data_IF_154293000078
#
_entry.id   IF_154293000078
#
_cell.length_a   1.000
_cell.length_b   1.000
_cell.length_c   1.000
_cell.angle_alpha   90.00
_cell.angle_beta   90.00
_cell.angle_gamma   90.00
#
_symmetry.space_group_name_H-M   'P 1'
#
loop_
_entity.id
_entity.type
_entity.pdbx_description
1 polymer ?
#
# COMPACT_ATOMS: atom_id res chain seq x y z
N UNK A 1 0.14 3.65 9.42
CA UNK A 1 -0.92 2.59 9.50
C UNK A 1 -1.63 3.10 10.23
N UNK A 2 -2.82 2.41 10.34
CA UNK A 2 -3.47 3.08 11.41
C UNK A 2 -3.44 2.36 12.84
N UNK A 3 -3.30 2.79 13.89
CA UNK A 3 -3.02 2.08 14.94
C UNK A 3 -4.29 1.04 15.38
N UNK A 4 -3.56 -0.34 15.31
CA UNK A 4 -5.40 -1.34 15.51
C UNK A 4 -5.58 -1.17 16.72
N UNK A 5 -4.64 -1.09 18.05
CA UNK A 5 -5.10 -1.35 19.33
C UNK A 5 -5.96 -0.13 19.67
N UNK A 6 -6.18 1.13 18.54
CA UNK A 6 -7.39 1.88 18.71
C UNK A 6 -8.69 2.06 17.86
N UNK A 7 -8.93 0.44 16.91
CA UNK A 7 -9.84 0.35 16.03
C UNK A 7 -10.82 -0.77 17.36
N UNK A 8 -11.96 -0.46 16.79
CA UNK A 8 -13.50 -1.27 17.63
C UNK A 8 -13.98 -1.65 16.33
N UNK A 9 -14.51 -2.90 16.09
CA UNK A 9 -15.06 -3.72 14.87
C UNK A 9 -16.27 -4.05 15.63
N UNK A 10 -17.46 -4.41 14.81
CA UNK A 10 -18.86 -4.37 15.10
C UNK A 10 -17.98 -6.50 14.70
N UNK A 11 -18.98 -7.15 16.00
CA UNK A 11 -19.33 -8.79 15.55
C UNK A 11 -19.35 -8.98 13.93
N UNK A 12 -20.04 -8.39 13.70
CA UNK A 12 -20.63 -8.61 11.82
C UNK A 12 -19.44 -8.49 10.77
N UNK A 13 -18.80 -7.47 11.17
CA UNK A 13 -17.81 -7.64 10.13
C UNK A 13 -16.61 -9.12 9.89
N UNK A 14 -16.47 -9.77 11.15
CA UNK A 14 -15.86 -11.25 10.66
C UNK A 14 -16.90 -12.41 10.02
N UNK A 15 -17.91 -11.85 9.95
CA UNK A 15 -19.22 -12.50 9.57
C UNK A 15 -19.02 -12.32 7.28
N UNK A 16 -18.61 -11.22 7.30
CA UNK A 16 -18.97 -10.60 6.25
C UNK A 16 -17.64 -10.91 5.43
N UNK A 17 -16.41 -10.42 5.98
CA UNK A 17 -14.73 -10.76 5.72
C UNK A 17 -14.23 -11.85 5.99
N UNK A 18 -14.40 -12.31 7.32
CA UNK A 18 -13.72 -13.29 7.46
C UNK A 18 -13.08 -12.83 8.35
N UNK A 19 -12.44 -13.96 9.18
CA UNK A 19 -11.45 -13.88 10.44
C UNK A 19 -10.03 -13.64 10.16
N UNK A 20 -9.25 -13.30 10.94
CA UNK A 20 -7.46 -12.69 10.75
C UNK A 20 -7.07 -14.04 10.00
N UNK A 21 -6.36 -13.97 8.86
CA UNK A 21 -5.46 -14.57 8.22
C UNK A 21 -4.35 -15.64 9.09
N UNK A 22 -4.19 -16.42 9.63
CA UNK A 22 -3.34 -17.07 10.65
C UNK A 22 -2.03 -17.86 9.83
N UNK A 23 -2.15 -17.09 8.33
CA UNK A 23 -0.93 -17.60 7.59
C UNK A 23 0.04 -16.79 7.47
N UNK A 24 -0.39 -15.37 8.42
CA UNK A 24 0.63 -14.15 7.73
C UNK A 24 0.75 -14.03 9.34
N UNK A 25 2.66 -13.92 9.89
CA UNK A 25 2.93 -13.82 11.06
C UNK A 25 2.82 -11.91 11.70
N UNK A 26 2.76 -11.04 10.95
CA UNK A 26 2.78 -10.11 11.49
C UNK A 26 1.52 -9.24 10.95
N UNK A 27 0.89 -9.45 9.31
CA UNK A 27 0.33 -8.71 9.18
C UNK A 27 -1.21 -8.66 9.01
N UNK A 28 -1.76 -10.13 10.17
CA UNK A 28 -3.47 -10.34 9.82
C UNK A 28 -3.82 -9.38 10.69
N UNK A 29 -3.46 -8.38 11.06
CA UNK A 29 -4.74 -7.53 11.78
C UNK A 29 -4.54 -6.49 9.85
N UNK A 30 -3.57 -5.87 9.64
CA UNK A 30 -3.34 -5.20 8.56
C UNK A 30 -4.43 -5.69 7.35
N UNK A 31 -4.18 -7.05 6.89
CA UNK A 31 -5.10 -7.81 6.13
C UNK A 31 -6.70 -7.56 6.16
N UNK A 32 -6.82 -7.67 7.42
CA UNK A 32 -8.27 -7.37 7.36
C UNK A 32 -9.01 -5.82 7.58
N UNK A 33 -8.07 -5.22 7.72
CA UNK A 33 -8.24 -3.76 7.69
C UNK A 33 -8.79 -2.68 6.05
N UNK A 34 -7.75 -3.95 5.11
CA UNK A 34 -7.53 -3.10 3.85
C UNK A 34 -8.50 -3.52 3.54
N UNK A 35 -8.80 -4.81 3.71
CA UNK A 35 -9.87 -5.72 2.78
C UNK A 35 -11.16 -4.90 3.50
N UNK A 36 -11.83 -4.92 4.73
CA UNK A 36 -12.71 -3.88 5.05
C UNK A 36 -12.74 -3.03 4.23
N UNK A 37 -11.67 -1.65 4.24
CA UNK A 37 -11.67 -0.30 3.54
C UNK A 37 -12.35 -0.23 2.14
N UNK A 38 -11.13 -1.20 1.87
CA UNK A 38 -11.30 -0.93 -0.04
C UNK A 38 -11.44 -2.16 -0.74
N UNK A 39 -12.26 -3.17 -0.10
CA UNK A 39 -12.39 -3.98 -1.14
C UNK A 39 -14.03 -4.56 -1.06
N UNK A 40 -14.48 -4.63 0.73
CA UNK A 40 -16.06 -4.24 1.34
C UNK A 40 -16.76 -3.43 1.20
N UNK A 41 -16.27 -1.93 1.42
CA UNK A 41 -16.44 -1.35 1.61
C UNK A 41 -17.19 -0.94 2.60
N UNK A 42 -16.37 -1.11 3.87
CA UNK A 42 -17.22 -1.40 5.35
C UNK A 42 -17.40 0.65 5.94
N UNK A 43 -18.40 0.71 6.59
CA UNK A 43 -18.37 2.09 6.69
C UNK A 43 -17.62 2.27 8.29
N UNK A 44 -16.74 3.10 8.17
CA UNK A 44 -16.39 3.44 9.30
C UNK A 44 -16.22 5.02 10.11
N UNK A 45 -16.14 5.36 11.22
CA UNK A 45 -16.05 6.71 11.60
C UNK A 45 -14.93 7.19 12.45
N UNK A 46 -14.71 7.99 11.68
CA UNK A 46 -13.33 8.59 13.03
C UNK A 46 -13.81 9.09 14.14
N UNK A 47 -13.08 8.74 15.43
CA UNK A 47 -13.12 9.96 16.82
C UNK A 47 -11.47 10.62 16.96
N UNK A 48 -11.87 11.63 17.26
CA UNK A 48 -10.52 12.38 17.47
C UNK A 48 -10.70 12.16 18.82
N UNK A 49 -10.44 10.75 19.31
CA UNK A 49 -9.70 11.17 20.72
C UNK A 49 -8.60 9.88 21.03
N UNK A 50 -7.33 10.62 21.75
CA UNK A 50 -6.23 9.51 22.16
C UNK A 50 -7.26 7.93 23.11
N UNK A 51 -7.21 6.62 22.34
CA UNK A 51 -7.72 5.79 22.76
C UNK A 51 -6.94 5.23 23.81
N UNK A 52 -5.54 5.08 23.02
CA UNK A 52 -4.68 3.86 23.45
C UNK A 52 -3.29 4.55 23.80
N UNK A 53 -2.69 3.87 24.47
CA UNK A 53 -0.80 4.01 24.83
C UNK A 53 0.02 2.83 24.41
N UNK A 54 0.42 3.02 23.31
CA UNK A 54 0.67 1.24 23.41
C UNK A 54 2.68 1.32 22.97
N UNK A 55 2.92 0.29 23.79
CA UNK A 55 4.61 0.51 23.80
C UNK A 55 5.17 0.47 21.80
N UNK A 56 6.28 0.62 21.73
CA UNK A 56 6.99 0.83 20.59
C UNK A 56 7.86 -0.48 20.19
N UNK A 57 8.34 -0.93 21.29
CA UNK A 57 9.33 -2.12 21.42
C UNK A 57 8.83 -3.52 20.51
N UNK A 58 7.17 -3.82 20.38
CA UNK A 58 6.74 -4.80 19.69
C UNK A 58 8.07 -5.05 18.71
N UNK A 59 7.34 -6.41 18.51
CA UNK A 59 8.01 -7.54 17.23
C UNK A 59 7.81 -6.91 16.13
N UNK A 60 6.58 -6.25 15.40
CA UNK A 60 6.36 -5.62 14.34
C UNK A 60 7.40 -4.33 13.87
N UNK A 61 8.10 -3.55 15.23
CA UNK A 61 9.08 -2.36 15.04
C UNK A 61 10.00 -2.81 14.85
N UNK A 62 10.75 -3.93 15.12
CA UNK A 62 12.18 -3.83 15.18
C UNK A 62 12.56 -4.69 13.80
N UNK A 63 13.80 -3.70 13.42
CA UNK A 63 13.79 -3.99 12.02
C UNK A 63 14.52 -4.97 11.18
N UNK A 64 14.55 -6.15 11.87
CA UNK A 64 14.66 -7.19 11.66
C UNK A 64 13.65 -8.10 10.61
N UNK A 65 11.87 -7.33 11.02
CA UNK A 65 11.19 -8.09 10.19
C UNK A 65 10.91 -6.69 9.75
N UNK A 66 11.80 -5.90 9.28
CA UNK A 66 10.75 -4.92 7.96
C UNK A 66 10.53 -5.57 6.77
N UNK A 67 11.96 -6.55 6.31
CA UNK A 67 11.68 -7.33 5.13
C UNK A 67 10.36 -8.70 5.26
N UNK A 68 9.88 -9.05 6.27
CA UNK A 68 8.79 -9.86 6.13
C UNK A 68 7.83 -8.90 6.23
N UNK A 69 7.23 -7.98 6.73
CA UNK A 69 6.75 -7.20 7.43
C UNK A 69 6.01 -6.37 5.34
N UNK A 70 7.41 -6.16 4.78
CA UNK A 70 6.81 -5.87 3.48
C UNK A 70 6.71 -6.93 2.44
N UNK A 71 7.55 -8.40 2.64
CA UNK A 71 6.57 -9.26 1.89
C UNK A 71 5.38 -9.61 2.04
N UNK A 72 4.90 -10.16 3.45
CA UNK A 72 3.66 -10.23 3.30
C UNK A 72 2.72 -9.05 3.24
N UNK A 73 3.16 -7.71 3.21
CA UNK A 73 1.72 -6.84 2.64
C UNK A 73 2.13 -7.23 1.20
N UNK A 74 2.87 -6.94 0.47
CA UNK A 74 3.31 -7.89 -1.11
C UNK A 74 2.17 -8.55 -1.75
N UNK A 75 2.64 -9.74 -0.47
CA UNK A 75 1.55 -11.14 -1.06
C UNK A 75 -0.24 -10.71 -0.67
N UNK A 76 -0.37 -9.80 0.09
CA UNK A 76 -1.30 -9.55 0.59
C UNK A 76 -2.34 -8.98 -0.67
N UNK A 77 -1.63 -7.83 -0.95
CA UNK A 77 -1.73 -6.76 -1.87
C UNK A 77 -1.90 -7.55 -3.47
N UNK A 78 -1.21 -8.56 -3.91
CA UNK A 78 -1.07 -9.31 -5.16
C UNK A 78 -2.23 -10.29 -4.94
N UNK A 79 -2.38 -10.79 -4.22
CA UNK A 79 -3.70 -11.91 -3.48
C UNK A 79 -5.12 -10.80 -3.85
N UNK A 80 -5.04 -10.28 -3.20
CA UNK A 80 -6.37 -9.68 -3.00
C UNK A 80 -6.43 -8.10 -3.82
N UNK A 81 -6.08 -7.82 -4.63
CA UNK A 81 -6.23 -6.65 -5.62
C UNK A 81 -5.55 -6.78 -6.90
N UNK A 82 -5.20 -8.15 -7.23
CA UNK A 82 -4.34 -7.96 -8.77
C UNK A 82 -4.41 -6.94 -9.52
N UNK A 83 -5.53 -6.68 -9.77
CA UNK A 83 -5.73 -5.60 -11.21
C UNK A 83 -5.15 -4.21 -10.85
N UNK A 84 -4.85 -3.45 -9.46
CA UNK A 84 -4.28 -2.64 -9.40
C UNK A 84 -2.83 -2.80 -8.96
N UNK A 85 -2.34 -4.04 -8.81
CA UNK A 85 -0.88 -4.34 -8.77
C UNK A 85 -0.57 -4.49 -9.77
N UNK A 86 -0.91 -5.36 -11.17
CA UNK A 86 -0.39 -5.00 -12.37
C UNK A 86 -0.58 -3.80 -12.71
N UNK A 87 -1.57 -2.50 -12.62
CA UNK A 87 -1.63 -1.31 -13.18
C UNK A 87 0.00 -1.03 -12.74
N UNK A 88 0.23 -1.07 -10.95
CA UNK A 88 1.16 -0.07 -10.24
C UNK A 88 2.51 -0.77 -11.11
N UNK A 89 2.61 -1.81 -11.31
CA UNK A 89 3.82 -2.83 -11.87
C UNK A 89 4.16 -1.65 -13.20
N UNK A 90 3.69 -1.75 -14.49
CA UNK A 90 3.44 -1.51 -15.56
C UNK A 90 3.36 0.49 -15.23
N UNK A 91 3.04 1.04 -14.20
CA UNK A 91 3.00 2.41 -14.34
C UNK A 91 4.53 2.59 -13.60
N UNK A 92 4.96 1.69 -12.75
CA UNK A 92 6.44 1.77 -12.04
C UNK A 92 7.30 1.50 -13.22
N UNK A 93 7.35 0.60 -14.38
CA UNK A 93 8.50 0.30 -15.50
C UNK A 93 8.42 1.19 -16.21
N UNK A 94 6.71 1.92 -16.53
CA UNK A 94 7.12 3.23 -17.69
C UNK A 94 7.78 4.51 -16.99
N UNK A 95 7.66 4.57 -15.58
CA UNK A 95 8.96 5.48 -14.94
C UNK A 95 9.67 5.20 -14.99
N UNK A 96 10.49 4.22 -14.61
CA UNK A 96 11.93 3.50 -15.05
C UNK A 96 12.53 4.11 -16.19
N UNK A 97 11.73 3.69 -17.67
CA UNK A 97 11.95 3.68 -18.91
C UNK A 97 11.67 5.22 -19.10
N UNK A 98 11.41 5.87 -18.75
CA UNK A 98 11.11 7.26 -18.93
C UNK A 98 12.25 8.21 -18.26
N UNK A 99 12.63 7.24 -16.98
CA UNK A 99 13.46 8.25 -16.56
C UNK A 99 15.14 7.77 -16.93
N UNK A 100 15.08 6.84 -17.81
CA UNK A 100 16.53 6.27 -18.68
C UNK A 100 16.45 6.91 -20.06
N UNK A 101 15.20 7.56 -20.09
CA UNK A 101 15.10 8.02 -21.80
C UNK A 101 15.32 9.32 -21.52
N UNK A 102 15.08 10.20 -20.54
CA UNK A 102 15.82 11.57 -20.04
C UNK A 102 16.69 11.59 -19.83
N UNK A 103 17.78 10.64 -20.04
CA UNK A 103 18.86 10.89 -19.81
C UNK A 103 19.76 10.94 -21.18
N UNK A 104 19.15 10.28 -22.51
CA UNK A 104 19.36 10.52 -23.30
C UNK A 104 20.01 11.77 -24.24
N UNK A 105 21.00 11.67 -24.84
CA UNK A 105 21.43 13.15 -25.15
C UNK A 105 20.38 13.53 -26.59
N UNK A 106 20.04 12.66 -27.45
CA UNK A 106 19.22 12.55 -28.24
C UNK A 106 17.98 13.63 -28.15
N UNK A 107 17.07 12.73 -27.06
CA UNK A 107 16.14 13.23 -26.47
C UNK A 107 16.60 14.91 -25.63
N UNK A 108 17.57 14.88 -24.79
CA UNK A 108 17.63 16.03 -24.76
C UNK A 108 17.59 17.59 -26.16
N UNK A 109 18.39 17.08 -26.76
CA UNK A 109 18.73 17.97 -28.13
C UNK A 109 17.04 18.21 -28.74
N UNK A 110 16.26 17.44 -28.97
CA UNK A 110 14.70 16.67 -29.78
C UNK A 110 14.08 17.72 -28.64
N UNK A 111 14.26 17.88 -27.37
CA UNK A 111 13.93 19.09 -26.37
C UNK A 111 14.12 20.21 -26.49
N UNK A 112 15.13 20.47 -26.10
CA UNK A 112 16.51 21.74 -26.67
C UNK A 112 15.46 22.24 -28.17
N UNK A 113 15.13 22.09 -29.01
CA UNK A 113 14.98 22.32 -30.64
C UNK A 113 13.52 22.64 -30.77
N UNK A 114 12.86 22.00 -29.37
CA UNK A 114 10.87 22.04 -29.42
C UNK A 114 10.25 20.87 -29.99
N UNK A 115 10.72 20.35 -30.45
CA UNK A 115 10.24 18.83 -31.51
C UNK A 115 9.86 17.80 -30.53
N UNK A 116 9.63 18.18 -29.19
CA UNK A 116 9.18 17.32 -28.06
C UNK A 116 7.99 18.41 -27.55
N UNK A 117 6.42 18.27 -27.71
CA UNK A 117 5.60 18.94 -27.12
C UNK A 117 6.16 18.85 -25.27
N UNK A 118 6.46 20.07 -25.02
CA UNK A 118 6.55 19.63 -22.94
C UNK A 118 5.32 18.74 -22.45
N UNK A 119 5.64 17.60 -22.00
CA UNK A 119 5.13 16.80 -21.14
C UNK A 119 5.24 17.84 -19.69
N UNK A 120 4.14 18.77 -19.75
CA UNK A 120 3.43 19.29 -18.94
C UNK A 120 2.67 18.27 -17.79
N UNK A 121 3.44 17.55 -16.89
CA UNK A 121 2.91 17.01 -15.64
C UNK A 121 1.98 18.02 -14.78
N UNK A 122 0.57 18.12 -14.34
CA UNK A 122 0.20 18.23 -13.60
C UNK A 122 0.05 17.14 -12.74
#
# INVERSE_FOLDING_TARGET
MICHQAIFFHKSLFNEIGLYDETLKLKADWKLLILAICKYNISYLHINTTLSIYDTSGISSTEENHKLLAAENEAVLYKEFPMFMNNYDRLNQLEILLAELKKSRLIKALNYFGFLKKIKHT
#
